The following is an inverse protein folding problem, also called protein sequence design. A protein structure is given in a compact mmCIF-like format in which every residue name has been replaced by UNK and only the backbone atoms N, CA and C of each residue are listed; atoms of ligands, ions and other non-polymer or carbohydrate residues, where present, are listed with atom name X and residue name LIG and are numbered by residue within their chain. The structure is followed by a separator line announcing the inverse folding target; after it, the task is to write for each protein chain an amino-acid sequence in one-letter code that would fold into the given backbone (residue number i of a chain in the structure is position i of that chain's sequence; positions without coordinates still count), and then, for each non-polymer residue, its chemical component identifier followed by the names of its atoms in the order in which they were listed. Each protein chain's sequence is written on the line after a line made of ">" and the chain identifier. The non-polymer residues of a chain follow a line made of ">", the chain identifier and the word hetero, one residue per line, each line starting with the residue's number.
data_IF_351373974702
#
_entry.id   IF_351373974702
#
_cell.length_a   1.000
_cell.length_b   1.000
_cell.length_c   1.000
_cell.angle_alpha   90.00
_cell.angle_beta   90.00
_cell.angle_gamma   90.00
#
_symmetry.space_group_name_H-M   'P 1'
#
loop_
_entity.id
_entity.type
_entity.pdbx_description
1 polymer ?
#
# COMPACT_ATOMS: atom_id res chain seq x y z
N UNK A 1 -20.96 25.69 -24.18
CA UNK A 1 -20.90 23.85 -24.50
C UNK A 1 -20.46 23.45 -23.04
N UNK A 2 -21.47 22.54 -23.58
CA UNK A 2 -20.98 21.73 -22.02
C UNK A 2 -19.63 21.18 -21.38
N UNK A 3 -18.99 21.04 -20.31
CA UNK A 3 -17.62 20.45 -20.30
C UNK A 3 -17.62 19.04 -20.44
N UNK A 4 -16.57 18.53 -21.24
CA UNK A 4 -16.08 17.26 -21.19
C UNK A 4 -15.61 16.70 -20.09
N UNK A 5 -16.16 16.31 -18.95
CA UNK A 5 -15.45 15.37 -18.47
C UNK A 5 -15.43 14.08 -18.24
N UNK A 6 -14.05 13.84 -18.93
CA UNK A 6 -13.65 12.08 -19.07
C UNK A 6 -12.44 12.51 -19.45
N UNK A 7 -11.01 12.62 -18.99
CA UNK A 7 -9.92 12.33 -19.61
C UNK A 7 -9.23 11.14 -18.31
N UNK A 8 -9.35 9.79 -18.45
CA UNK A 8 -8.60 8.72 -17.88
C UNK A 8 -7.41 8.84 -18.68
N UNK A 9 -6.85 9.63 -17.60
CA UNK A 9 -4.84 10.22 -18.67
C UNK A 9 -4.03 11.51 -18.21
N UNK A 10 -4.27 11.55 -16.79
CA UNK A 10 -3.45 11.85 -16.52
C UNK A 10 -2.21 11.37 -15.64
N UNK A 11 -1.25 11.91 -16.27
CA UNK A 11 0.21 11.60 -16.13
C UNK A 11 0.53 11.40 -14.57
N UNK A 12 0.30 10.36 -13.83
CA UNK A 12 1.19 10.34 -12.61
C UNK A 12 2.32 10.93 -12.15
N UNK A 13 1.77 12.27 -11.46
CA UNK A 13 2.79 13.66 -11.21
C UNK A 13 3.47 12.85 -10.49
N UNK A 14 5.08 13.17 -11.77
CA UNK A 14 6.57 12.96 -11.15
C UNK A 14 7.26 13.91 -10.12
N UNK A 15 6.10 13.77 -8.79
CA UNK A 15 6.73 14.43 -7.88
C UNK A 15 6.62 13.29 -6.26
N UNK A 16 6.20 12.44 -6.41
CA UNK A 16 5.75 11.20 -5.60
C UNK A 16 6.14 9.67 -5.76
N UNK A 17 7.42 9.19 -6.88
CA UNK A 17 7.44 7.87 -7.34
C UNK A 17 7.60 7.31 -6.10
N UNK A 18 8.10 7.62 -5.19
CA UNK A 18 8.09 6.83 -3.72
C UNK A 18 7.32 6.68 -2.72
N UNK A 19 6.00 6.78 -2.73
CA UNK A 19 5.24 7.08 -2.12
C UNK A 19 4.38 5.96 -2.22
N UNK A 20 4.17 5.29 -1.68
CA UNK A 20 3.54 3.88 -1.54
C UNK A 20 1.80 4.49 -0.87
N UNK A 21 0.72 4.14 -2.07
CA UNK A 21 -0.44 4.26 -1.61
C UNK A 21 -1.00 3.46 -0.68
N UNK A 22 -1.85 3.76 0.21
CA UNK A 22 -2.46 3.44 1.20
C UNK A 22 -2.57 1.59 1.38
N UNK A 23 -3.53 1.06 -0.14
CA UNK A 23 -3.31 -0.13 -0.80
C UNK A 23 -1.50 -1.09 -1.03
N UNK A 24 -0.87 -0.22 -1.34
CA UNK A 24 0.81 -0.68 -1.64
C UNK A 24 0.66 -0.76 0.11
N UNK A 25 1.02 0.12 0.98
CA UNK A 25 1.13 0.11 2.72
C UNK A 25 1.20 -0.77 3.27
N UNK A 26 -0.72 -1.36 3.08
CA UNK A 26 -1.07 -2.52 3.53
C UNK A 26 -0.41 -3.99 2.84
N UNK A 27 -0.19 -3.88 1.83
CA UNK A 27 0.43 -5.10 1.26
C UNK A 27 2.04 -5.26 1.39
N UNK A 28 2.63 -4.03 1.95
CA UNK A 28 4.05 -4.17 2.68
C UNK A 28 3.72 -4.49 3.99
N UNK A 29 3.04 -4.30 4.55
CA UNK A 29 2.81 -4.07 6.08
C UNK A 29 2.11 -5.48 6.32
N UNK A 30 1.46 -6.60 5.35
CA UNK A 30 1.71 -8.06 5.22
C UNK A 30 2.63 -8.47 5.02
N UNK A 31 3.67 -8.23 4.29
CA UNK A 31 4.74 -8.86 3.63
C UNK A 31 5.98 -8.65 5.41
N UNK A 32 5.97 -7.41 5.46
CA UNK A 32 6.96 -6.86 6.71
C UNK A 32 6.54 -7.73 7.54
N UNK A 33 5.36 -8.45 8.05
CA UNK A 33 4.62 -8.51 9.93
C UNK A 33 5.25 -9.86 9.35
N UNK A 34 4.78 -10.94 8.28
CA UNK A 34 5.06 -11.96 8.09
C UNK A 34 6.69 -12.76 8.27
N UNK A 35 6.47 -14.19 9.07
CA UNK A 35 8.02 -14.57 9.29
C UNK A 35 8.14 -15.25 8.27
N UNK A 36 7.42 -15.58 7.15
CA UNK A 36 8.63 -15.99 5.94
C UNK A 36 7.54 -15.61 4.75
N UNK A 37 8.15 -15.79 3.59
CA UNK A 37 7.38 -15.28 2.63
C UNK A 37 5.81 -15.86 2.65
N UNK A 38 5.44 -14.45 1.73
CA UNK A 38 3.92 -14.52 1.91
C UNK A 38 3.32 -14.45 0.53
N UNK A 39 2.70 -15.34 0.23
CA UNK A 39 1.61 -15.47 -1.39
C UNK A 39 0.73 -14.29 -1.35
N UNK A 40 0.25 -13.79 -2.67
CA UNK A 40 -0.56 -12.94 -2.96
C UNK A 40 -1.63 -13.24 -2.29
N UNK A 41 -1.84 -14.24 -2.15
CA UNK A 41 -3.59 -15.12 -2.14
C UNK A 41 -4.11 -14.81 -0.50
N UNK A 42 -2.80 -15.00 0.56
CA UNK A 42 -2.42 -14.93 1.67
C UNK A 42 -2.44 -13.37 1.98
N UNK A 43 -1.71 -12.70 1.56
CA UNK A 43 -2.31 -10.99 1.30
C UNK A 43 -3.70 -10.88 1.21
N UNK A 44 -4.38 -11.06 0.17
CA UNK A 44 -5.84 -10.95 -0.03
C UNK A 44 -6.54 -11.43 0.72
N UNK A 45 -6.21 -12.82 1.56
CA UNK A 45 -7.38 -12.92 2.95
C UNK A 45 -6.91 -11.90 3.58
N UNK A 46 -5.87 -11.56 3.98
CA UNK A 46 -5.44 -10.30 5.05
C UNK A 46 -5.86 -9.07 4.96
N UNK A 47 -5.99 -8.47 3.66
CA UNK A 47 -6.85 -7.74 3.30
C UNK A 47 -8.29 -7.24 3.20
N UNK A 48 -8.67 -8.69 2.93
CA UNK A 48 -10.23 -8.27 2.89
C UNK A 48 -10.75 -8.54 4.41
N UNK A 49 -9.75 -8.87 5.38
CA UNK A 49 -10.31 -9.15 6.72
C UNK A 49 -10.24 -7.13 7.40
N UNK A 50 -8.96 -6.23 6.75
CA UNK A 50 -9.24 -5.12 7.15
C UNK A 50 -10.02 -4.35 6.44
N UNK A 51 -10.69 -4.33 4.88
CA UNK A 51 -11.11 -3.42 4.25
C UNK A 51 -12.43 -4.10 3.86
N UNK A 52 -13.15 -5.36 4.07
CA UNK A 52 -14.01 -6.09 3.75
C UNK A 52 -14.15 -6.35 1.95
N UNK A 53 -15.19 -5.83 1.44
CA UNK A 53 -15.08 -6.32 -0.07
C UNK A 53 -14.38 -5.46 -1.21
N UNK A 54 -13.00 -6.08 -0.95
CA UNK A 54 -12.38 -5.83 -1.87
C UNK A 54 -12.25 -6.84 -3.18
N UNK A 55 -11.45 -6.32 -4.20
CA UNK A 55 -11.62 -6.95 -5.33
C UNK A 55 -10.72 -8.22 -5.17
N UNK A 56 -10.39 -9.50 -6.02
CA UNK A 56 -9.54 -10.30 -5.47
C UNK A 56 -8.55 -10.42 -6.18
N UNK A 57 -8.57 -9.54 -7.42
CA UNK A 57 -7.63 -9.43 -8.54
C UNK A 57 -6.72 -8.15 -7.73
N UNK A 58 -7.26 -7.16 -6.93
CA UNK A 58 -6.80 -5.99 -6.90
C UNK A 58 -5.08 -6.10 -5.71
N UNK A 59 -4.96 -7.53 -5.25
CA UNK A 59 -4.00 -7.41 -4.85
C UNK A 59 -2.53 -8.16 -5.74
N UNK A 60 -3.36 -9.21 -6.95
CA UNK A 60 -2.20 -9.17 -7.96
C UNK A 60 -1.92 -8.47 -8.76
N UNK A 61 -2.95 -7.95 -8.86
CA UNK A 61 -2.26 -5.82 -9.87
C UNK A 61 -1.46 -5.48 -9.53
N UNK A 62 -1.55 -5.12 -8.49
CA UNK A 62 -0.33 -4.21 -7.40
C UNK A 62 1.02 -5.04 -6.96
N UNK A 63 0.82 -6.12 -6.32
CA UNK A 63 2.01 -6.95 -6.09
C UNK A 63 3.46 -6.65 -7.38
N UNK A 64 3.17 -6.63 -8.42
CA UNK A 64 4.24 -7.18 -9.50
C UNK A 64 4.90 -5.20 -9.63
N UNK A 65 3.42 -4.51 -9.32
CA UNK A 65 4.45 -2.85 -9.58
C UNK A 65 5.69 -2.76 -8.07
N UNK A 66 4.85 -3.45 -6.95
CA UNK A 66 6.08 -2.98 -5.84
C UNK A 66 7.07 -3.79 -6.09
N UNK A 67 7.19 -4.93 -6.56
CA UNK A 67 8.35 -6.11 -6.89
C UNK A 67 9.43 -5.05 -7.54
N UNK A 68 8.73 -4.61 -9.07
CA UNK A 68 9.86 -3.68 -10.13
C UNK A 68 10.21 -2.44 -9.19
N UNK A 69 9.34 -1.99 -8.19
CA UNK A 69 9.92 -0.82 -7.49
C UNK A 69 10.66 -0.94 -6.43
N UNK A 70 10.92 -2.09 -6.28
CA UNK A 70 12.10 -2.94 -5.24
C UNK A 70 11.38 -2.91 -3.52
N UNK A 71 10.26 -2.62 -3.98
CA UNK A 71 9.76 -2.25 -2.38
C UNK A 71 9.30 -3.74 -1.73
N UNK A 72 9.50 -5.09 -2.89
CA UNK A 72 9.24 -6.15 -2.24
C UNK A 72 10.21 -6.89 -3.07
N UNK A 73 10.92 -8.45 -2.51
CA UNK A 73 11.20 -8.89 -2.29
C UNK A 73 11.03 -10.41 -3.08
N UNK A 74 10.91 -10.61 -4.27
CA UNK A 74 10.37 -12.28 -5.20
C UNK A 74 11.17 -13.57 -4.46
N UNK A 75 10.11 -14.40 -3.50
CA UNK A 75 10.74 -16.08 -3.28
C UNK A 75 10.01 -16.40 -3.62
N UNK A 76 10.26 -17.12 -5.08
CA UNK A 76 9.61 -18.19 -5.71
C UNK A 76 7.99 -17.24 -6.17
N UNK A 77 6.91 -18.08 -5.71
CA UNK A 77 5.61 -17.52 -5.95
C UNK A 77 5.56 -16.53 -5.10
N UNK A 78 6.06 -16.03 -3.88
CA UNK A 78 5.95 -15.69 -2.65
C UNK A 78 6.44 -14.41 -2.70
N UNK A 79 6.25 -13.40 -1.83
CA UNK A 79 6.96 -11.93 -1.38
C UNK A 79 7.82 -11.90 -0.21
N UNK A 80 8.60 -10.68 0.27
CA UNK A 80 9.58 -10.30 1.62
C UNK A 80 9.15 -9.23 1.27
N UNK A 81 9.36 -8.08 2.66
CA UNK A 81 9.26 -7.07 2.55
C UNK A 81 10.99 -6.83 2.15
N UNK A 82 11.16 -5.98 1.56
CA UNK A 82 12.99 -5.54 1.03
C UNK A 82 13.46 -4.63 1.89
N UNK A 83 14.74 -3.73 2.39
CA UNK A 83 14.87 -2.66 2.76
C UNK A 83 14.66 -1.47 1.83
N UNK A 84 14.37 -1.40 0.94
CA UNK A 84 13.97 -0.13 0.50
C UNK A 84 12.50 -0.14 0.61
N UNK A 85 11.94 -1.00 0.74
CA UNK A 85 10.28 -0.95 0.91
C UNK A 85 10.14 -0.17 2.62
N UNK A 86 11.21 -0.82 3.53
CA UNK A 86 11.04 0.14 4.95
C UNK A 86 11.00 0.94 5.02
N UNK A 87 12.45 1.82 3.97
CA UNK A 87 12.64 2.76 4.29
C UNK A 87 11.56 3.88 3.05
N UNK A 88 10.91 3.13 2.64
CA UNK A 88 9.89 4.17 1.93
C UNK A 88 8.63 3.97 2.32
N UNK A 89 8.37 3.18 3.00
CA UNK A 89 7.14 2.78 4.51
C UNK A 89 7.05 3.58 5.39
N UNK A 90 8.49 3.24 6.11
CA UNK A 90 8.62 4.33 7.53
C UNK A 90 7.93 5.53 7.90
N UNK A 91 8.18 6.76 7.10
CA UNK A 91 7.61 8.09 6.94
C UNK A 91 6.29 8.26 6.55
N UNK A 92 5.47 6.82 6.51
CA UNK A 92 4.11 7.10 5.77
C UNK A 92 3.15 6.24 7.37
N UNK A 93 3.89 5.30 8.01
CA UNK A 93 3.68 4.52 9.45
C UNK A 93 4.25 5.39 10.36
N UNK A 94 5.14 6.46 10.31
CA UNK A 94 5.51 7.21 11.50
C UNK A 94 4.45 8.26 11.14
N UNK A 95 3.58 8.70 10.39
CA UNK A 95 2.67 9.76 9.69
C UNK A 95 1.28 8.88 10.57
N UNK A 96 0.74 7.87 10.04
CA UNK A 96 -0.27 7.28 11.06
C UNK A 96 -0.12 7.05 12.41
N UNK A 97 0.97 6.89 12.30
CA UNK A 97 1.28 6.76 14.36
C UNK A 97 1.15 7.94 14.76
N UNK A 98 1.48 8.76 14.43
CA UNK A 98 1.51 10.43 14.55
C UNK A 98 0.25 11.02 14.87
N UNK A 99 -0.58 10.86 13.36
CA UNK A 99 -2.02 11.26 13.94
C UNK A 99 -3.41 10.31 14.70
N UNK A 100 -2.63 8.74 14.78
CA UNK A 100 -3.64 7.99 15.97
C UNK A 100 -3.20 8.74 17.00
N UNK A 101 -2.24 9.09 17.44
CA UNK A 101 -1.32 9.55 19.15
C UNK A 101 -1.73 10.95 19.29
N UNK A 102 -2.45 11.54 18.00
CA UNK A 102 -2.91 13.22 18.23
C UNK A 102 -4.05 13.14 19.16
N UNK A 103 -3.85 13.77 20.48
CA UNK A 103 -4.82 13.94 21.20
C UNK A 103 -5.85 14.54 20.87
N UNK A 104 -7.39 13.97 20.76
CA UNK A 104 -8.53 13.81 20.30
C UNK A 104 -8.54 15.46 20.00
N UNK A 105 -8.69 16.32 18.76
CA UNK A 105 -9.45 17.92 19.32
C UNK A 105 -10.59 17.64 19.66
N UNK A 106 -10.77 17.77 21.08
CA UNK A 106 -11.39 17.88 21.81
C UNK A 106 -11.99 19.42 22.11
N UNK A 107 -12.38 20.35 21.11
CA UNK A 107 -12.66 20.92 20.59
C UNK A 107 -13.83 20.91 19.90
N UNK A 108 -15.08 20.28 19.93
CA UNK A 108 -16.39 20.32 19.36
C UNK A 108 -17.12 21.23 20.58
N UNK A 109 -16.96 22.62 21.37
CA UNK A 109 -17.28 23.57 21.58
C UNK A 109 -17.93 24.72 20.61
#
# INVERSE_FOLDING_TARGET
>A
MISTANDPGLPRDAGDESAMTVLELSIFVCAFRARTPIRASEIFAVMHGWFGDMPADQVALLVPGMVSRGWLTPVGEAVKASEQGRRAARPLVEGIIRMLKAPGSSTWR
#
